data_IF_031041492260
#
_entry.id   IF_031041492260
#
_cell.length_a   1.000
_cell.length_b   1.000
_cell.length_c   1.000
_cell.angle_alpha   90.00
_cell.angle_beta   90.00
_cell.angle_gamma   90.00
#
_symmetry.space_group_name_H-M   'P 1'
#
loop_
_entity.id
_entity.type
_entity.pdbx_description
1 polymer ?
#
# COMPACT_ATOMS: atom_id res chain seq x y z
N UNK A 1 27.99 51.12 13.40
CA UNK A 1 28.45 51.77 12.23
C UNK A 1 27.66 50.75 11.59
N UNK A 2 25.85 50.86 10.95
CA UNK A 2 25.56 51.70 9.98
C UNK A 2 26.78 51.69 8.78
N UNK A 3 25.78 50.90 7.66
CA UNK A 3 25.03 51.27 6.42
C UNK A 3 24.59 50.16 5.97
N UNK A 4 22.99 49.99 5.63
CA UNK A 4 22.27 50.42 5.16
C UNK A 4 22.46 50.64 3.10
N UNK A 5 21.40 49.95 2.76
CA UNK A 5 20.76 50.41 1.23
C UNK A 5 21.17 49.21 0.28
N UNK A 6 20.51 49.38 -0.74
CA UNK A 6 19.33 49.82 -1.63
C UNK A 6 18.87 49.02 -2.37
N UNK A 7 17.30 48.32 -2.92
CA UNK A 7 16.62 48.71 -3.90
C UNK A 7 17.13 48.96 -5.11
N UNK A 8 16.11 47.59 -5.88
CA UNK A 8 15.82 47.99 -6.94
C UNK A 8 15.29 46.80 -7.97
N UNK A 9 13.54 46.32 -7.48
CA UNK A 9 12.54 47.28 -8.47
C UNK A 9 12.39 47.30 -10.18
N UNK A 10 11.97 46.88 -10.92
CA UNK A 10 11.46 46.87 -12.46
C UNK A 10 10.52 45.88 -12.93
N UNK A 11 9.51 45.93 -12.76
CA UNK A 11 7.76 46.34 -13.37
C UNK A 11 8.32 46.17 -14.54
N UNK A 12 7.11 45.00 -15.23
CA UNK A 12 6.47 45.56 -16.73
C UNK A 12 6.46 44.41 -17.34
N UNK A 13 5.50 43.19 -17.79
CA UNK A 13 4.12 43.86 -18.53
C UNK A 13 3.63 43.11 -19.33
N UNK A 14 2.16 43.35 -19.15
CA UNK A 14 1.20 42.93 -19.71
C UNK A 14 1.16 42.88 -21.26
N UNK A 15 0.96 41.55 -21.47
CA UNK A 15 0.07 41.72 -22.64
C UNK A 15 -1.31 40.49 -23.01
N UNK A 16 -2.48 41.33 -22.66
CA UNK A 16 -3.45 41.01 -22.97
C UNK A 16 -3.94 40.48 -24.62
N UNK A 17 -4.38 39.55 -25.14
CA UNK A 17 -5.27 39.36 -26.18
C UNK A 17 -6.30 38.59 -26.50
N UNK A 18 -7.56 39.33 -26.32
CA UNK A 18 -8.40 39.15 -26.72
C UNK A 18 -9.12 38.61 -28.22
N UNK A 19 -10.26 38.26 -27.90
CA UNK A 19 -11.39 37.93 -28.94
C UNK A 19 -11.38 36.93 -30.55
N UNK A 20 -12.09 35.80 -30.13
CA UNK A 20 -13.12 36.23 -30.89
C UNK A 20 -13.67 35.28 -31.34
N UNK A 21 -15.42 35.22 -30.57
CA UNK A 21 -16.72 34.99 -31.21
C UNK A 21 -17.29 34.95 -32.57
N UNK A 22 -17.11 34.29 -33.03
CA UNK A 22 -18.20 34.02 -34.59
C UNK A 22 -19.56 33.47 -34.13
N UNK A 23 -20.53 33.72 -33.71
CA UNK A 23 -21.74 33.85 -34.14
C UNK A 23 -21.93 33.52 -35.86
N UNK A 24 -22.65 32.87 -35.93
CA UNK A 24 -23.86 33.50 -37.52
C UNK A 24 -25.03 32.83 -37.44
N UNK A 25 -25.97 33.49 -37.67
CA UNK A 25 -27.31 32.91 -37.38
C UNK A 25 -27.47 33.32 -39.31
N UNK A 26 -28.76 32.34 -39.15
CA UNK A 26 -30.23 33.01 -40.46
C UNK A 26 -30.04 32.79 -41.70
N UNK A 27 -30.73 32.12 -42.13
CA UNK A 27 -32.36 32.36 -42.68
C UNK A 27 -32.81 31.57 -43.49
N UNK A 28 -33.82 30.80 -43.11
CA UNK A 28 -35.07 31.24 -43.67
C UNK A 28 -35.38 31.24 -44.68
N UNK A 29 -37.10 30.58 -45.87
CA UNK A 29 -37.17 31.38 -47.07
C UNK A 29 -37.36 30.01 -47.91
N UNK A 30 -38.40 28.91 -48.44
CA UNK A 30 -39.72 29.55 -48.74
C UNK A 30 -40.39 28.87 -49.41
N UNK A 31 -41.56 28.35 -48.67
CA UNK A 31 -42.80 28.48 -49.28
C UNK A 31 -42.80 27.47 -51.23
N UNK A 32 -43.37 26.10 -51.54
CA UNK A 32 -45.01 26.59 -52.38
C UNK A 32 -45.30 25.09 -52.63
N UNK A 33 -46.78 25.22 -52.31
CA UNK A 33 -47.90 24.65 -53.23
C UNK A 33 -48.15 23.56 -52.80
N UNK A 34 -48.93 22.67 -52.66
CA UNK A 34 -50.36 21.85 -52.98
C UNK A 34 -50.21 21.83 -54.35
N UNK A 35 -50.50 20.70 -55.00
CA UNK A 35 -52.25 20.36 -55.62
C UNK A 35 -52.44 18.73 -54.91
N UNK A 36 -53.99 19.21 -54.59
CA UNK A 36 -55.12 18.20 -54.57
C UNK A 36 -55.45 17.57 -55.61
N UNK A 37 -55.31 15.79 -55.35
CA UNK A 37 -56.83 15.28 -55.86
C UNK A 37 -56.38 13.65 -55.73
N UNK A 38 -57.49 13.23 -55.58
CA UNK A 38 -57.91 12.03 -55.98
C UNK A 38 -58.04 11.18 -55.17
N UNK A 39 -58.98 10.20 -54.29
CA UNK A 39 -59.82 9.39 -53.68
C UNK A 39 -59.19 8.01 -53.60
N UNK A 40 -59.43 7.53 -52.40
CA UNK A 40 -60.91 6.30 -51.98
C UNK A 40 -59.91 4.93 -52.28
N UNK A 41 -59.61 3.91 -51.41
CA UNK A 41 -60.03 2.89 -51.36
C UNK A 41 -59.72 2.68 -49.51
N UNK A 42 -60.72 2.18 -48.90
CA UNK A 42 -60.19 1.23 -47.56
C UNK A 42 -59.96 0.25 -47.80
N UNK A 43 -58.93 -0.23 -46.67
CA UNK A 43 -58.31 -1.08 -46.34
C UNK A 43 -58.29 -1.09 -44.87
N UNK A 44 -58.81 -1.62 -44.13
CA UNK A 44 -58.62 -1.92 -42.91
C UNK A 44 -57.64 -2.98 -42.68
N UNK A 45 -56.39 -2.56 -42.21
CA UNK A 45 -55.29 -3.24 -41.86
C UNK A 45 -55.14 -2.75 -40.35
N UNK A 46 -55.71 -4.06 -40.10
CA UNK A 46 -55.45 -4.40 -38.34
C UNK A 46 -54.43 -4.49 -37.58
N UNK A 47 -54.23 -3.15 -37.17
CA UNK A 47 -52.59 -3.60 -36.67
C UNK A 47 -52.55 -4.90 -35.07
N UNK A 48 -52.67 -5.67 -35.94
CA UNK A 48 -52.16 -6.79 -34.38
C UNK A 48 -51.09 -6.19 -33.61
N UNK A 49 -51.51 -5.63 -32.48
CA UNK A 49 -50.41 -5.30 -31.66
C UNK A 49 -49.66 -6.65 -31.27
N UNK A 50 -48.53 -6.94 -32.03
CA UNK A 50 -48.19 -8.34 -31.37
C UNK A 50 -47.81 -8.14 -30.06
N UNK A 51 -48.50 -8.66 -28.86
CA UNK A 51 -48.23 -8.87 -27.28
C UNK A 51 -46.79 -9.73 -27.49
N UNK A 52 -45.20 -9.50 -27.38
CA UNK A 52 -44.02 -9.63 -27.10
C UNK A 52 -44.27 -9.68 -25.37
N UNK A 53 -44.80 -10.69 -24.81
CA UNK A 53 -44.40 -10.88 -23.92
C UNK A 53 -44.87 -11.77 -23.05
N UNK A 54 -45.41 -13.22 -23.63
CA UNK A 54 -45.91 -14.35 -22.38
C UNK A 54 -45.27 -15.48 -22.73
N UNK A 55 -44.20 -15.29 -23.05
CA UNK A 55 -43.14 -16.77 -23.25
C UNK A 55 -43.46 -16.95 -21.81
N UNK A 56 -44.38 -18.32 -21.28
CA UNK A 56 -44.70 -19.09 -20.41
C UNK A 56 -43.30 -20.04 -19.90
N UNK A 57 -42.77 -19.13 -19.36
CA UNK A 57 -41.15 -20.30 -19.17
C UNK A 57 -41.45 -21.53 -18.18
N UNK A 58 -41.23 -22.55 -18.84
CA UNK A 58 -42.22 -23.58 -18.11
C UNK A 58 -41.76 -23.78 -16.20
N UNK A 59 -43.05 -23.94 -16.25
CA UNK A 59 -42.87 -23.89 -14.50
C UNK A 59 -41.64 -24.56 -13.84
N UNK A 60 -40.57 -25.50 -14.29
CA UNK A 60 -39.82 -26.22 -13.69
C UNK A 60 -38.53 -25.03 -14.22
N UNK A 61 -38.33 -24.42 -14.85
CA UNK A 61 -37.25 -23.46 -14.97
C UNK A 61 -37.48 -22.24 -14.43
N UNK A 62 -38.39 -22.04 -14.34
CA UNK A 62 -39.01 -20.86 -12.96
C UNK A 62 -39.05 -21.54 -11.47
N UNK A 63 -39.02 -22.47 -11.29
CA UNK A 63 -38.61 -22.77 -9.81
C UNK A 63 -36.81 -23.37 -9.63
N UNK A 64 -36.45 -23.25 -10.76
CA UNK A 64 -34.72 -23.95 -10.58
C UNK A 64 -34.21 -22.45 -10.43
N UNK A 65 -34.90 -21.39 -11.41
CA UNK A 65 -34.37 -19.92 -11.05
C UNK A 65 -34.41 -19.75 -9.53
N UNK A 66 -35.89 -19.77 -9.19
CA UNK A 66 -36.24 -19.83 -7.34
C UNK A 66 -34.94 -20.25 -6.47
N UNK A 67 -35.14 -21.73 -6.29
CA UNK A 67 -34.15 -22.31 -5.92
C UNK A 67 -32.66 -22.19 -6.21
N UNK A 68 -32.57 -21.40 -7.22
CA UNK A 68 -30.88 -20.70 -7.48
C UNK A 68 -30.51 -19.27 -6.58
N UNK A 69 -31.60 -18.21 -6.97
CA UNK A 69 -31.89 -17.39 -5.94
C UNK A 69 -31.89 -17.45 -4.58
N UNK A 70 -32.72 -18.69 -4.01
CA UNK A 70 -32.57 -18.67 -2.68
C UNK A 70 -31.13 -19.48 -2.14
N UNK A 71 -30.42 -19.92 -3.12
CA UNK A 71 -29.46 -20.92 -2.75
C UNK A 71 -28.08 -19.36 -2.35
N UNK A 72 -28.26 -18.73 -3.65
CA UNK A 72 -27.49 -17.49 -3.96
C UNK A 72 -27.56 -16.41 -2.21
N UNK A 73 -29.70 -16.19 -2.42
CA UNK A 73 -29.22 -15.54 -1.07
C UNK A 73 -28.65 -15.92 0.09
N UNK A 74 -29.09 -17.10 0.42
CA UNK A 74 -28.31 -17.94 1.46
C UNK A 74 -27.07 -17.89 2.12
N UNK A 75 -26.15 -17.76 0.53
CA UNK A 75 -24.84 -17.59 0.49
C UNK A 75 -24.43 -16.21 0.67
N UNK A 76 -24.86 -15.32 0.43
CA UNK A 76 -24.57 -13.59 0.60
C UNK A 76 -25.12 -13.54 1.98
N UNK A 77 -26.21 -14.15 2.82
CA UNK A 77 -26.87 -14.30 4.51
C UNK A 77 -25.10 -14.51 4.85
N UNK A 78 -24.77 -15.91 4.61
CA UNK A 78 -23.42 -16.78 5.77
C UNK A 78 -22.45 -16.12 5.54
N UNK A 79 -22.16 -15.08 4.19
CA UNK A 79 -20.90 -14.71 3.89
C UNK A 79 -20.88 -13.17 4.41
N UNK A 80 -22.36 -12.62 5.08
CA UNK A 80 -21.99 -11.15 5.01
C UNK A 80 -21.94 -10.68 5.83
N UNK A 81 -20.41 -10.96 6.41
CA UNK A 81 -19.25 -10.63 7.52
C UNK A 81 -18.14 -10.70 6.06
N UNK A 82 -17.96 -10.58 5.40
CA UNK A 82 -16.90 -10.95 4.49
C UNK A 82 -17.26 -9.47 3.62
N UNK A 83 -18.40 -9.27 3.75
CA UNK A 83 -18.95 -8.01 2.85
C UNK A 83 -19.07 -6.80 3.96
N UNK A 84 -19.97 -6.42 4.93
CA UNK A 84 -20.12 -5.78 5.97
C UNK A 84 -19.22 -5.76 7.44
N UNK A 85 -18.97 -5.03 7.50
CA UNK A 85 -18.05 -5.16 9.27
C UNK A 85 -18.83 -4.39 10.35
N UNK A 86 -19.91 -3.48 9.70
CA UNK A 86 -20.82 -3.13 11.07
C UNK A 86 -21.88 -2.23 10.14
N UNK A 87 -23.10 -2.30 11.08
CA UNK A 87 -24.06 -1.25 11.07
C UNK A 87 -24.52 -0.27 11.75
N UNK A 88 -24.54 0.36 11.53
CA UNK A 88 -25.10 2.36 12.22
C UNK A 88 -26.44 2.48 11.26
N UNK A 89 -27.20 2.16 12.82
CA UNK A 89 -28.75 2.72 12.47
C UNK A 89 -29.56 2.16 11.47
N UNK A 90 -28.95 1.07 10.59
CA UNK A 90 -29.24 -0.04 9.62
C UNK A 90 -28.65 0.50 8.06
N UNK A 91 -27.59 1.34 8.66
CA UNK A 91 -26.78 1.24 7.47
C UNK A 91 -25.63 0.82 7.52
N UNK A 92 -25.42 -0.55 6.48
CA UNK A 92 -24.03 -1.18 6.49
C UNK A 92 -22.59 -0.08 6.14
N UNK A 93 -21.50 -0.24 7.10
CA UNK A 93 -20.62 -0.30 6.87
C UNK A 93 -19.38 -1.21 6.04
N UNK A 94 -19.81 -1.24 4.90
CA UNK A 94 -18.89 -2.15 4.23
C UNK A 94 -17.31 -2.06 3.98
N UNK A 95 -16.69 -3.60 3.98
CA UNK A 95 -15.36 -3.78 4.41
C UNK A 95 -14.49 -2.96 3.25
N UNK A 96 -14.70 -3.32 2.18
CA UNK A 96 -14.57 -2.26 1.17
C UNK A 96 -14.29 -1.05 1.44
N UNK A 97 -15.42 -0.50 2.13
CA UNK A 97 -15.33 0.83 2.43
C UNK A 97 -13.92 0.87 3.82
N UNK A 98 -13.71 0.32 4.64
CA UNK A 98 -12.81 0.32 5.47
C UNK A 98 -11.31 0.62 4.80
N UNK A 99 -11.51 -0.76 3.55
CA UNK A 99 -10.54 -0.90 3.46
C UNK A 99 -9.89 0.32 2.03
N UNK A 100 -10.62 0.53 1.53
CA UNK A 100 -10.39 2.40 0.65
C UNK A 100 -9.81 3.03 1.70
N UNK A 101 -11.11 3.38 2.89
CA UNK A 101 -9.97 4.50 4.05
C UNK A 101 -8.37 4.32 4.26
N UNK A 102 -8.40 3.18 4.58
CA UNK A 102 -7.11 2.50 5.18
C UNK A 102 -6.18 2.50 4.32
N UNK A 103 -6.38 2.10 2.46
CA UNK A 103 -5.32 2.62 1.48
C UNK A 103 -5.58 3.96 1.42
N UNK A 104 -6.21 4.73 1.86
CA UNK A 104 -6.04 6.25 1.25
C UNK A 104 -5.03 7.19 3.11
N UNK A 105 -5.01 6.16 3.70
CA UNK A 105 -4.99 6.58 4.94
C UNK A 105 -2.70 5.97 4.96
N UNK A 106 -2.83 5.11 4.37
CA UNK A 106 -1.30 4.94 4.51
C UNK A 106 -0.80 3.63 3.42
N UNK A 107 -1.91 3.53 1.88
CA UNK A 107 -1.34 2.84 1.26
C UNK A 107 0.07 2.35 0.24
N UNK A 108 -0.02 3.62 0.14
CA UNK A 108 1.38 4.35 -0.08
C UNK A 108 2.73 3.36 0.61
N UNK A 109 2.64 3.94 1.95
CA UNK A 109 3.40 3.23 3.04
C UNK A 109 3.53 1.59 3.06
N UNK A 110 2.19 1.12 2.85
CA UNK A 110 2.08 -0.51 3.27
C UNK A 110 3.05 -1.22 1.51
N UNK A 111 2.84 -0.66 0.35
CA UNK A 111 2.62 -0.81 -0.88
C UNK A 111 4.27 -1.00 -0.75
N UNK A 112 4.97 0.06 -0.41
CA UNK A 112 6.32 0.29 -0.35
C UNK A 112 7.28 -0.60 0.78
N UNK A 113 6.57 -0.56 1.65
CA UNK A 113 7.08 -2.14 2.55
C UNK A 113 7.11 -3.40 1.76
N UNK A 114 5.96 -3.59 1.68
CA UNK A 114 5.78 -4.81 0.73
C UNK A 114 6.81 -5.42 -0.35
N UNK A 115 6.86 -4.02 -1.46
CA UNK A 115 7.95 -4.43 -2.02
C UNK A 115 9.42 -3.92 -1.85
N UNK A 116 9.59 -3.71 -0.41
CA UNK A 116 10.73 -3.48 -0.05
C UNK A 116 10.98 -4.92 0.75
N UNK A 117 10.15 -5.79 1.06
CA UNK A 117 10.71 -7.24 1.66
C UNK A 117 10.40 -8.11 0.48
N UNK A 118 9.65 -7.82 -0.29
CA UNK A 118 9.83 -8.22 -1.52
C UNK A 118 10.98 -8.33 -2.21
N UNK A 119 11.91 -7.37 -2.58
CA UNK A 119 12.90 -7.34 -2.86
C UNK A 119 13.99 -7.78 -2.18
N UNK A 120 13.92 -7.25 -0.87
CA UNK A 120 14.41 -8.41 -0.03
C UNK A 120 15.37 -9.83 -0.06
N UNK A 121 13.96 -10.73 0.08
CA UNK A 121 13.57 -12.17 -0.20
C UNK A 121 13.95 -12.41 -1.36
N UNK A 122 13.80 -11.89 -2.33
CA UNK A 122 14.36 -11.77 -4.30
C UNK A 122 15.77 -12.14 -4.15
N UNK A 123 16.81 -10.93 -3.31
CA UNK A 123 17.99 -10.69 -3.56
C UNK A 123 18.45 -12.12 -2.34
N UNK A 124 18.08 -12.16 -1.58
CA UNK A 124 18.22 -13.73 -0.50
C UNK A 124 18.21 -14.75 -1.47
N UNK A 125 17.27 -15.16 -2.17
CA UNK A 125 17.01 -16.42 -2.57
C UNK A 125 17.90 -16.43 -3.97
N UNK A 126 18.06 -15.02 -4.42
CA UNK A 126 19.45 -14.73 -6.04
C UNK A 126 21.30 -15.28 -5.07
N UNK A 127 21.17 -14.76 -3.66
CA UNK A 127 22.15 -15.46 -3.09
C UNK A 127 22.37 -16.46 -2.63
N UNK A 128 21.42 -17.40 -2.53
CA UNK A 128 21.38 -19.04 -1.69
C UNK A 128 21.48 -18.78 -0.39
N UNK A 129 20.94 -17.46 0.27
CA UNK A 129 20.67 -17.44 1.83
C UNK A 129 19.15 -17.64 1.85
N UNK A 130 19.76 -19.04 3.39
CA UNK A 130 18.48 -18.73 4.31
C UNK A 130 18.25 -18.63 5.39
N UNK A 131 17.00 -18.50 5.83
CA UNK A 131 16.89 -18.37 7.18
C UNK A 131 15.58 -19.59 7.48
N UNK A 132 15.98 -20.42 8.91
CA UNK A 132 15.41 -21.42 8.92
C UNK A 132 14.53 -21.26 10.23
N UNK A 133 13.48 -21.76 10.39
CA UNK A 133 12.83 -21.72 12.05
C UNK A 133 13.35 -21.30 13.14
N UNK A 134 14.25 -22.78 13.32
CA UNK A 134 15.37 -22.41 14.10
C UNK A 134 15.81 -21.25 14.32
N UNK A 135 16.61 -20.38 13.56
CA UNK A 135 17.25 -19.01 14.05
C UNK A 135 15.73 -18.01 13.96
N UNK A 136 14.92 -18.00 13.86
CA UNK A 136 13.91 -17.31 14.34
C UNK A 136 13.59 -17.51 15.26
N UNK A 137 13.26 -18.61 16.21
CA UNK A 137 12.74 -19.27 17.13
C UNK A 137 14.34 -18.96 18.32
N UNK A 138 15.00 -18.87 17.92
CA UNK A 138 16.43 -18.19 18.77
C UNK A 138 16.81 -16.55 19.18
N UNK A 139 16.08 -15.85 17.47
CA UNK A 139 16.09 -14.44 17.82
C UNK A 139 14.76 -14.26 18.89
N UNK A 140 13.67 -14.99 18.60
CA UNK A 140 12.62 -14.49 19.58
C UNK A 140 12.86 -14.80 21.10
N UNK A 141 13.51 -15.88 21.17
CA UNK A 141 13.97 -16.22 22.84
C UNK A 141 14.83 -14.96 23.18
N UNK A 142 15.74 -14.35 22.40
CA UNK A 142 16.30 -13.32 23.44
C UNK A 142 15.60 -12.48 23.09
N UNK A 143 14.70 -12.18 22.35
CA UNK A 143 13.64 -11.11 22.75
C UNK A 143 12.98 -11.51 24.25
N UNK A 144 12.21 -12.34 24.04
CA UNK A 144 11.71 -12.91 25.53
C UNK A 144 12.56 -13.06 26.64
N UNK A 145 14.09 -13.32 26.63
CA UNK A 145 14.58 -12.95 28.06
C UNK A 145 14.97 -11.49 28.21
N UNK A 146 14.81 -10.70 26.88
CA UNK A 146 15.29 -8.94 27.72
C UNK A 146 13.91 -8.33 27.79
N UNK A 147 12.94 -9.41 27.72
CA UNK A 147 11.41 -8.75 28.33
C UNK A 147 11.62 -9.02 29.69
N UNK A 148 11.34 -10.42 29.87
CA UNK A 148 11.17 -11.07 31.89
C UNK A 148 12.48 -10.46 32.23
N UNK A 149 13.58 -9.92 31.58
CA UNK A 149 14.40 -8.70 32.74
C UNK A 149 13.50 -7.82 33.11
N UNK A 150 12.78 -7.13 32.46
CA UNK A 150 11.89 -6.06 32.19
C UNK A 150 10.23 -6.26 32.73
N UNK A 151 10.24 -7.33 33.59
CA UNK A 151 9.16 -7.95 34.15
C UNK A 151 7.99 -7.94 33.27
N UNK A 152 8.63 -8.01 31.45
CA UNK A 152 7.28 -8.09 30.37
C UNK A 152 7.22 -9.27 29.79
N UNK A 153 6.29 -9.84 29.49
CA UNK A 153 6.00 -11.05 28.51
C UNK A 153 6.27 -10.29 27.13
N UNK A 154 6.41 -11.64 26.21
CA UNK A 154 6.17 -11.49 24.71
C UNK A 154 4.59 -11.32 24.30
N UNK A 155 4.18 -11.97 25.07
CA UNK A 155 2.48 -12.26 24.41
C UNK A 155 2.12 -10.40 25.30
N UNK A 156 2.42 -10.09 26.15
CA UNK A 156 1.66 -8.50 27.01
C UNK A 156 2.17 -7.92 25.45
N UNK A 157 3.25 -7.50 25.70
CA UNK A 157 3.62 -6.42 24.31
C UNK A 157 3.32 -6.40 22.83
N UNK A 158 3.04 -7.70 22.55
CA UNK A 158 2.19 -8.46 21.40
C UNK A 158 0.74 -7.56 21.45
N UNK A 159 -0.05 -8.21 22.59
CA UNK A 159 -1.15 -7.51 22.66
C UNK A 159 -1.88 -6.22 22.75
N UNK A 160 -0.75 -5.67 23.29
CA UNK A 160 -0.77 -4.03 23.41
C UNK A 160 -0.57 -3.60 22.42
N UNK A 161 0.43 -4.06 21.41
CA UNK A 161 0.73 -3.61 19.94
C UNK A 161 -0.08 -3.70 19.18
N UNK A 162 -1.05 -5.06 19.47
CA UNK A 162 -2.03 -5.32 18.22
C UNK A 162 -1.01 -6.37 17.22
N UNK A 163 -0.28 -6.67 17.59
CA UNK A 163 0.95 -7.82 16.97
C UNK A 163 0.32 -9.18 17.00
N UNK A 164 0.86 -10.07 16.14
CA UNK A 164 0.61 -11.71 16.36
C UNK A 164 2.34 -12.20 16.56
N UNK A 165 2.24 -13.38 17.21
CA UNK A 165 3.89 -13.71 16.95
C UNK A 165 4.33 -14.32 15.93
N UNK A 166 3.57 -14.58 14.60
CA UNK A 166 3.49 -14.73 13.23
C UNK A 166 3.97 -13.59 12.77
N UNK A 167 3.68 -12.07 13.12
CA UNK A 167 3.87 -10.42 12.10
C UNK A 167 5.68 -10.80 13.14
N UNK A 168 5.65 -10.62 14.12
CA UNK A 168 7.05 -10.72 15.16
C UNK A 168 7.95 -11.72 14.08
N UNK A 169 8.14 -12.89 13.91
CA UNK A 169 8.26 -14.33 13.35
C UNK A 169 8.45 -13.43 11.63
N UNK A 170 7.77 -12.89 11.24
CA UNK A 170 8.26 -12.33 9.37
C UNK A 170 9.10 -10.98 9.87
N UNK A 171 9.00 -10.43 10.47
CA UNK A 171 9.75 -9.50 10.47
C UNK A 171 11.10 -9.81 11.18
N UNK A 172 11.67 -10.47 12.10
CA UNK A 172 12.55 -11.40 12.09
C UNK A 172 13.17 -12.00 11.17
N UNK A 173 12.24 -12.79 10.34
CA UNK A 173 13.25 -12.86 9.14
C UNK A 173 13.47 -12.21 8.28
N UNK A 174 13.27 -11.28 8.05
CA UNK A 174 13.52 -9.97 7.42
C UNK A 174 14.43 -9.36 7.48
N UNK A 175 14.88 -9.58 9.02
CA UNK A 175 15.76 -8.60 9.35
C UNK A 175 17.16 -9.72 9.27
N UNK A 176 16.90 -11.23 9.88
CA UNK A 176 17.82 -11.81 9.56
C UNK A 176 18.21 -12.39 7.93
N UNK A 177 17.41 -11.72 7.09
CA UNK A 177 17.81 -11.95 5.89
C UNK A 177 18.97 -10.49 5.66
N UNK A 178 18.87 -9.42 5.79
CA UNK A 178 19.20 -8.35 5.72
C UNK A 178 20.87 -8.56 6.48
N UNK A 179 20.72 -8.94 7.80
CA UNK A 179 21.99 -8.89 8.42
C UNK A 179 23.20 -10.44 7.71
N UNK A 180 22.43 -11.19 7.39
CA UNK A 180 23.03 -12.18 6.49
C UNK A 180 23.74 -12.11 4.86
N UNK A 181 23.00 -10.80 4.48
CA UNK A 181 23.20 -10.37 3.38
C UNK A 181 24.23 -9.60 3.36
N UNK A 182 24.44 -8.60 4.40
CA UNK A 182 25.02 -7.48 4.43
C UNK A 182 26.61 -8.02 5.31
N UNK A 183 26.74 -8.80 5.77
CA UNK A 183 27.72 -9.63 6.92
C UNK A 183 28.94 -8.91 6.93
N UNK A 184 29.56 -9.70 5.25
CA UNK A 184 30.91 -9.29 4.85
C UNK A 184 30.99 -7.67 4.93
N UNK A 185 29.90 -7.14 4.70
CA UNK A 185 30.27 -5.17 4.48
C UNK A 185 29.73 -4.64 6.04
N UNK A 186 29.60 -5.42 7.09
CA UNK A 186 29.22 -4.94 8.39
C UNK A 186 30.14 -5.40 9.83
N UNK A 187 31.27 -6.58 9.34
CA UNK A 187 31.90 -6.98 10.36
C UNK A 187 33.07 -5.43 10.76
N UNK A 188 33.34 -5.58 11.62
CA UNK A 188 34.26 -4.70 12.96
C UNK A 188 35.17 -5.40 13.67
N UNK A 189 36.00 -4.98 13.08
CA UNK A 189 37.64 -5.24 13.93
C UNK A 189 37.87 -5.30 15.09
N UNK A 190 38.83 -5.89 15.89
CA UNK A 190 38.85 -5.20 17.35
C UNK A 190 39.51 -4.12 17.21
N UNK A 191 40.55 -3.77 15.95
CA UNK A 191 41.53 -2.15 15.82
C UNK A 191 40.35 -1.58 15.55
N UNK A 192 39.07 -1.54 15.12
CA UNK A 192 38.19 -0.94 15.17
C UNK A 192 37.23 -0.47 15.99
N UNK A 193 37.32 -1.34 16.93
CA UNK A 193 36.67 -1.05 17.82
C UNK A 193 37.23 -0.71 19.49
N UNK A 194 38.78 -0.52 19.16
CA UNK A 194 39.85 -0.34 19.67
C UNK A 194 39.76 1.26 19.97
N UNK A 195 39.79 1.75 18.34
CA UNK A 195 39.92 2.71 17.76
C UNK A 195 38.46 3.40 18.43
N UNK A 196 37.65 3.48 18.33
CA UNK A 196 35.61 3.93 18.78
C UNK A 196 36.33 3.97 20.29
N UNK A 197 36.86 3.16 21.03
CA UNK A 197 37.51 3.08 22.61
C UNK A 197 37.96 4.54 23.15
N UNK A 198 39.13 4.84 22.31
CA UNK A 198 40.22 5.56 22.79
C UNK A 198 39.93 7.23 21.43
N UNK A 199 38.87 7.13 20.32
CA UNK A 199 38.45 7.93 20.08
C UNK A 199 37.08 9.17 21.23
N UNK A 200 36.83 7.73 21.73
CA UNK A 200 35.27 8.30 22.38
C UNK A 200 35.67 8.09 24.12
N UNK A 201 37.16 7.68 24.68
CA UNK A 201 36.87 7.64 26.18
C UNK A 201 36.66 8.31 27.64
N UNK A 202 35.96 9.41 26.94
CA UNK A 202 35.35 10.60 27.78
C UNK A 202 34.14 10.12 28.16
N UNK A 203 33.67 9.38 27.35
CA UNK A 203 31.91 8.42 27.18
C UNK A 203 31.80 7.60 27.81
N UNK A 204 32.72 6.88 28.26
CA UNK A 204 32.97 5.40 28.96
C UNK A 204 33.09 5.58 30.20
N UNK A 205 32.55 4.87 31.40
CA UNK A 205 33.03 4.56 32.47
C UNK A 205 34.61 4.37 32.85
N UNK A 206 34.86 5.15 33.63
CA UNK A 206 36.44 5.01 34.29
C UNK A 206 36.90 3.46 34.73
N UNK A 207 35.98 3.02 35.49
CA UNK A 207 36.18 1.98 36.02
C UNK A 207 36.28 0.58 35.08
N UNK A 208 36.24 0.68 33.98
CA UNK A 208 35.98 0.03 32.75
C UNK A 208 37.30 0.15 31.47
N UNK A 209 37.72 -1.34 31.18
CA UNK A 209 38.63 -1.59 30.42
C UNK A 209 37.90 -1.45 29.30
N UNK A 210 38.73 -1.32 28.09
CA UNK A 210 38.49 -1.70 26.82
C UNK A 210 37.66 -3.19 26.39
N UNK A 211 39.04 -4.15 27.40
CA UNK A 211 38.24 -5.51 27.37
C UNK A 211 37.48 -5.38 28.02
N UNK A 212 36.26 -5.10 29.00
CA UNK A 212 34.99 -5.00 29.60
C UNK A 212 34.29 -4.19 28.88
N UNK A 213 34.53 -3.60 27.57
CA UNK A 213 33.51 -2.91 26.64
C UNK A 213 33.86 -3.20 25.22
N UNK A 214 34.52 -4.24 24.79
CA UNK A 214 34.87 -4.67 23.83
C UNK A 214 33.83 -5.16 22.95
N UNK A 215 33.07 -6.23 23.77
CA UNK A 215 31.86 -6.35 22.26
C UNK A 215 30.65 -6.12 22.62
N UNK A 216 30.63 -4.98 23.53
CA UNK A 216 29.26 -3.81 23.22
C UNK A 216 29.69 -2.68 22.35
N UNK A 217 30.91 -2.57 22.41
CA UNK A 217 31.54 -1.55 21.23
C UNK A 217 31.40 -2.07 19.93
N UNK A 218 32.01 -3.54 19.78
CA UNK A 218 31.81 -3.70 18.52
C UNK A 218 30.13 -4.27 17.90
N UNK A 219 29.48 -4.90 18.45
CA UNK A 219 27.74 -4.79 18.85
C UNK A 219 27.44 -3.48 18.03
N UNK A 220 27.59 -2.01 18.49
CA UNK A 220 27.25 -1.01 18.51
C UNK A 220 27.29 -0.61 16.99
N UNK A 221 28.88 -0.32 16.78
CA UNK A 221 29.30 -0.13 15.54
C UNK A 221 28.95 -1.54 14.47
N UNK A 222 28.74 -2.46 14.39
CA UNK A 222 27.79 -3.44 13.96
C UNK A 222 26.57 -2.62 13.24
N UNK A 223 26.07 -2.36 14.42
CA UNK A 223 24.66 -1.64 14.36
C UNK A 223 24.72 -0.38 13.72
N UNK A 224 25.88 0.21 13.46
CA UNK A 224 25.69 1.26 12.92
C UNK A 224 26.14 1.31 11.39
N UNK A 225 27.03 0.40 10.56
CA UNK A 225 27.59 -0.10 9.94
C UNK A 225 26.19 -0.42 9.18
N UNK A 226 25.85 -1.38 9.47
CA UNK A 226 24.60 -2.14 9.26
C UNK A 226 23.77 -0.89 8.99
N UNK A 227 22.88 -0.20 9.60
CA UNK A 227 22.29 0.62 9.20
C UNK A 227 22.47 1.47 8.11
N UNK A 228 24.02 2.04 7.79
CA UNK A 228 24.72 2.86 7.02
C UNK A 228 24.92 1.66 5.40
N UNK A 229 25.04 0.76 5.54
CA UNK A 229 25.03 -0.22 4.66
C UNK A 229 23.56 -0.35 3.75
N UNK A 230 22.77 -0.78 4.85
CA UNK A 230 21.34 -1.35 4.29
C UNK A 230 21.00 0.22 3.42
N UNK A 231 20.90 1.15 4.16
CA UNK A 231 20.59 2.41 2.89
C UNK A 231 20.76 2.35 1.48
N UNK A 232 22.35 1.97 1.94
CA UNK A 232 23.18 2.36 0.41
C UNK A 232 22.59 0.86 -0.48
N UNK A 233 22.75 -0.19 0.29
CA UNK A 233 22.04 -1.95 -0.35
C UNK A 233 20.82 -1.75 -0.74
N UNK A 234 19.60 -0.48 -0.12
CA UNK A 234 18.33 -0.99 -0.24
C UNK A 234 17.94 0.52 -1.61
N UNK A 235 19.22 1.56 -1.38
CA UNK A 235 18.75 2.06 -3.05
C UNK A 235 19.43 1.37 -4.10
N UNK A 236 20.52 0.72 -4.33
CA UNK A 236 20.89 -0.10 -5.02
C UNK A 236 20.22 -1.31 -6.02
N UNK A 237 19.43 -1.95 -4.51
CA UNK A 237 18.19 -3.08 -5.29
C UNK A 237 17.01 -2.60 -5.71
N UNK A 238 16.61 -1.15 -5.69
CA UNK A 238 15.78 -0.51 -5.83
C UNK A 238 15.33 0.14 -6.96
N UNK A 239 17.21 0.60 -7.20
CA UNK A 239 17.37 1.20 -8.75
C UNK A 239 17.75 0.13 -9.80
N UNK A 240 18.21 -0.89 -9.39
CA UNK A 240 18.15 -2.18 -10.39
C UNK A 240 17.55 -3.15 -10.38
N UNK A 241 15.86 -2.54 -9.65
CA UNK A 241 14.73 -3.34 -9.85
C UNK A 241 14.17 -3.33 -10.86
N UNK A 242 13.29 -3.68 -11.56
CA UNK A 242 12.16 -3.64 -12.55
C UNK A 242 10.62 -3.89 -11.38
N UNK A 243 10.30 -2.39 -11.09
CA UNK A 243 9.37 -2.40 -10.46
C UNK A 243 8.14 -1.59 -11.20
N UNK A 244 6.21 -2.97 -11.22
CA UNK A 244 5.79 -1.91 -12.16
C UNK A 244 4.85 -1.76 -11.19
N UNK A 245 4.03 -0.15 -10.99
CA UNK A 245 3.13 -0.25 -10.34
C UNK A 245 1.51 0.27 -10.92
N UNK A 246 0.93 -0.52 -10.62
CA UNK A 246 -1.00 -0.82 -11.54
C UNK A 246 -1.73 -0.15 -10.56
N UNK A 247 -1.13 0.67 -9.49
CA UNK A 247 -1.89 1.30 -8.63
C UNK A 247 -1.00 2.20 -7.71
N UNK A 248 -1.40 3.84 -7.83
CA UNK A 248 -1.09 4.33 -6.93
C UNK A 248 -2.13 5.04 -6.00
N UNK A 249 -1.55 5.27 -4.34
CA UNK A 249 -2.10 5.60 -3.49
C UNK A 249 -1.86 6.95 -3.25
#
# INVERSE_FOLDING_TARGET
MAAKAKTSSKTGSRTSTKTATKKVSSKLSSSKEMPKDMMVSDESTSMKSENMMNRKMGGKKTLFLLALAAVVLGLLYYYKSLFVVATVNGKPITRMAVVSDLEKQNGKGALDNLVTKELILQEASKKGITVTQADIDGELSKIEDQLKAQGQTLDQVLTTQGLTKADVSDNLRVKLYIERILDDKVSVSDDDAKKYYDDNKASFPKDKSFDDQKDQIKDQLKQQKLQEEYQKWMDDLKANAKINYFKTY
#
